data_IF_214996852950
#
_entry.id   IF_214996852950
#
_cell.length_a   1.000
_cell.length_b   1.000
_cell.length_c   1.000
_cell.angle_alpha   90.00
_cell.angle_beta   90.00
_cell.angle_gamma   90.00
#
_symmetry.space_group_name_H-M   'P 1'
#
loop_
_entity.id
_entity.type
_entity.pdbx_description
1 polymer ?
#
# COMPACT_ATOMS: atom_id res chain seq x y z
N UNK A 1 24.63 11.81 10.46
CA UNK A 1 24.07 10.68 10.92
C UNK A 1 23.63 10.52 10.04
N UNK A 2 23.59 8.88 10.17
CA UNK A 2 22.79 8.05 8.95
C UNK A 2 21.29 8.29 9.24
N UNK A 3 20.65 8.10 8.07
CA UNK A 3 18.88 7.83 7.84
C UNK A 3 18.94 6.05 8.02
N UNK A 4 18.42 5.51 8.67
CA UNK A 4 18.52 3.86 8.33
C UNK A 4 17.23 3.52 7.66
N UNK A 5 16.51 3.86 7.62
CA UNK A 5 14.59 3.96 7.07
C UNK A 5 13.69 4.83 6.84
N UNK A 6 13.02 4.80 5.98
CA UNK A 6 11.90 5.39 5.78
C UNK A 6 10.20 4.21 6.10
N UNK A 7 9.24 5.30 6.80
CA UNK A 7 8.00 4.67 6.78
C UNK A 7 6.74 5.32 5.89
N UNK A 8 6.23 4.63 5.07
CA UNK A 8 5.10 5.19 4.58
C UNK A 8 3.94 5.77 5.78
N UNK A 9 3.28 6.40 5.65
CA UNK A 9 2.05 7.10 6.21
C UNK A 9 1.00 7.39 6.03
N UNK A 10 -0.30 6.86 5.94
CA UNK A 10 -1.38 7.06 5.39
C UNK A 10 -2.63 7.04 6.20
N UNK A 11 -3.40 8.28 6.16
CA UNK A 11 -4.47 8.54 6.96
C UNK A 11 -5.82 8.35 6.52
N UNK A 12 -6.81 7.59 7.98
CA UNK A 12 -8.16 7.07 7.45
C UNK A 12 -8.56 7.10 8.88
N UNK A 13 -10.30 7.28 8.03
CA UNK A 13 -11.29 7.55 9.34
C UNK A 13 -11.80 6.45 10.24
N UNK A 14 -11.62 5.13 10.28
CA UNK A 14 -11.41 4.10 11.18
C UNK A 14 -10.57 3.21 11.28
N UNK A 15 -9.55 2.86 11.75
CA UNK A 15 -8.45 2.66 11.68
C UNK A 15 -9.04 0.67 12.03
N UNK A 16 -10.04 0.75 12.71
CA UNK A 16 -10.31 -0.71 12.85
C UNK A 16 -10.68 -1.47 11.63
N UNK A 17 -11.53 -0.57 10.91
CA UNK A 17 -12.09 -0.97 9.83
C UNK A 17 -11.26 -0.74 8.49
N UNK A 18 -10.51 -0.12 8.38
CA UNK A 18 -9.45 0.00 7.48
C UNK A 18 -7.87 -1.24 8.04
N UNK A 19 -7.93 -1.79 8.99
CA UNK A 19 -7.13 -3.10 9.42
C UNK A 19 -7.69 -4.20 8.70
N UNK A 20 -8.78 -4.02 8.44
CA UNK A 20 -9.98 -5.53 8.16
C UNK A 20 -9.25 -5.30 6.23
N UNK A 21 -9.71 -4.35 6.18
CA UNK A 21 -9.10 -3.95 4.07
C UNK A 21 -8.07 -4.02 4.10
N UNK A 22 -6.89 -3.50 4.97
CA UNK A 22 -5.62 -4.18 4.59
C UNK A 22 -4.90 -4.91 4.83
N UNK A 23 -5.43 -5.80 6.02
CA UNK A 23 -5.18 -7.28 5.95
C UNK A 23 -5.58 -8.08 4.29
N UNK A 24 -6.64 -7.83 4.55
CA UNK A 24 -7.10 -8.40 2.85
C UNK A 24 -5.77 -8.09 2.08
N UNK A 25 -5.62 -6.91 1.80
CA UNK A 25 -4.91 -6.51 0.50
C UNK A 25 -3.42 -7.20 0.80
N UNK A 26 -2.92 -7.47 2.19
CA UNK A 26 -1.26 -7.40 2.35
C UNK A 26 -1.42 -9.20 2.18
N UNK A 27 -2.46 -9.68 2.93
CA UNK A 27 -2.55 -11.09 3.45
C UNK A 27 -2.13 -11.47 4.63
N UNK A 28 -1.89 -10.64 5.06
CA UNK A 28 -1.50 -10.45 6.52
C UNK A 28 -2.17 -9.41 7.89
N UNK A 29 -2.09 -9.69 9.03
CA UNK A 29 -2.64 -9.02 10.05
C UNK A 29 -1.19 -7.98 10.00
N UNK A 30 -1.55 -7.06 10.69
CA UNK A 30 -0.47 -5.92 11.35
C UNK A 30 0.68 -6.36 11.90
N UNK A 31 1.91 -5.93 11.56
CA UNK A 31 2.90 -6.40 12.59
C UNK A 31 3.22 -6.09 14.09
N UNK A 32 3.15 -4.74 14.01
CA UNK A 32 2.98 -3.19 15.70
C UNK A 32 1.57 -2.82 15.23
N UNK A 33 0.69 -2.60 16.46
CA UNK A 33 -0.21 -1.88 16.94
C UNK A 33 0.48 -0.70 17.83
N UNK A 34 1.53 -0.34 17.73
CA UNK A 34 2.09 1.05 18.81
C UNK A 34 1.08 1.93 19.38
N UNK A 35 0.02 1.97 18.99
CA UNK A 35 -1.15 2.73 19.72
C UNK A 35 -2.76 2.22 19.03
N UNK A 36 -3.64 2.44 19.75
CA UNK A 36 -4.91 1.70 19.66
C UNK A 36 -5.48 2.43 18.08
N UNK A 37 -4.50 3.38 17.49
CA UNK A 37 -4.69 4.45 16.59
C UNK A 37 -3.73 4.22 15.33
N UNK A 38 -3.36 3.45 15.74
CA UNK A 38 -1.95 2.75 14.56
C UNK A 38 -1.92 1.79 14.34
N UNK A 39 -1.84 1.23 13.27
CA UNK A 39 -1.18 0.17 12.52
C UNK A 39 -0.50 -0.36 11.88
N UNK A 40 0.81 -0.77 11.96
CA UNK A 40 1.76 -1.29 10.87
C UNK A 40 2.35 -2.43 10.79
N UNK A 41 2.50 -2.62 9.30
CA UNK A 41 2.47 -3.34 8.70
C UNK A 41 4.41 -3.28 7.99
N UNK A 42 5.17 -4.02 7.96
CA UNK A 42 6.45 -4.15 7.92
C UNK A 42 6.47 -5.38 6.39
N UNK A 43 7.35 -4.88 4.97
CA UNK A 43 7.72 -5.61 4.40
C UNK A 43 8.93 -6.42 4.12
N UNK A 44 9.15 -7.23 3.30
CA UNK A 44 10.30 -7.84 3.07
C UNK A 44 11.42 -7.50 2.69
N UNK A 45 11.94 -6.22 2.30
CA UNK A 45 13.03 -5.24 2.36
C UNK A 45 12.87 -4.33 3.16
N UNK A 46 12.38 -4.16 4.34
CA UNK A 46 12.31 -3.39 5.18
C UNK A 46 11.49 -2.15 5.60
N UNK A 47 10.61 -1.99 4.46
CA UNK A 47 10.06 -0.65 4.52
C UNK A 47 8.93 -0.80 5.03
N UNK A 48 8.28 0.21 5.55
CA UNK A 48 7.10 0.01 6.64
C UNK A 48 5.73 0.84 6.19
N UNK A 49 4.67 0.29 6.48
CA UNK A 49 3.35 0.99 6.01
C UNK A 49 2.98 1.09 7.81
N UNK A 50 2.25 2.95 7.59
CA UNK A 50 1.63 3.31 8.84
C UNK A 50 0.37 3.39 8.93
N UNK A 51 -0.53 2.89 9.00
CA UNK A 51 -2.51 3.11 9.29
C UNK A 51 -2.91 4.04 10.47
N UNK A 52 -3.27 5.37 10.31
CA UNK A 52 -3.72 5.62 11.10
C UNK A 52 -4.35 6.74 11.34
N UNK A 53 -5.15 6.66 12.32
CA UNK A 53 -6.69 7.01 12.33
C UNK A 53 -6.47 8.58 12.92
N UNK A 54 -7.15 9.56 11.32
CA UNK A 54 -6.95 11.06 11.47
C UNK A 54 -8.00 11.40 10.60
N UNK A 55 -9.56 11.57 10.85
CA UNK A 55 -10.05 11.33 10.16
C UNK A 55 -10.35 12.48 9.21
N UNK A 56 -9.62 14.19 9.41
CA UNK A 56 -9.48 15.16 8.78
C UNK A 56 -8.63 15.02 7.92
N UNK A 57 -7.83 13.56 7.69
CA UNK A 57 -6.98 13.94 6.70
C UNK A 57 -7.31 12.25 5.70
N UNK A 58 -8.04 11.82 5.88
CA UNK A 58 -8.46 10.78 5.58
C UNK A 58 -8.78 10.93 3.99
N UNK A 59 -8.43 9.58 2.90
CA UNK A 59 -8.29 10.14 1.61
C UNK A 59 -7.40 10.99 0.88
N UNK A 60 -7.09 11.64 1.31
CA UNK A 60 -5.27 12.56 1.16
C UNK A 60 -4.37 11.80 0.92
N UNK A 61 -4.14 10.94 1.24
CA UNK A 61 -2.77 9.90 0.93
C UNK A 61 -2.84 8.94 -0.10
N UNK A 62 -1.37 9.08 -0.35
CA UNK A 62 -0.92 8.25 -1.49
C UNK A 62 0.38 7.52 -1.26
N UNK A 63 0.98 6.32 -1.95
CA UNK A 63 1.90 5.53 -1.64
C UNK A 63 1.80 4.44 -2.24
N UNK A 64 3.21 3.93 -2.55
CA UNK A 64 3.48 2.91 -3.65
C UNK A 64 4.40 1.68 -2.96
N UNK A 65 3.89 0.81 -3.71
CA UNK A 65 4.20 -0.55 -2.91
C UNK A 65 5.03 -1.37 -4.23
N UNK A 66 6.51 -1.74 -3.86
CA UNK A 66 6.98 -1.80 -5.11
C UNK A 66 6.84 -3.59 -5.46
N UNK A 67 6.63 -4.17 -6.36
CA UNK A 67 6.05 -5.46 -6.29
C UNK A 67 6.55 -6.56 -7.53
N UNK A 68 6.94 -7.73 -7.26
CA UNK A 68 7.72 -8.39 -8.38
C UNK A 68 6.82 -9.19 -9.77
N UNK A 69 5.42 -9.09 -9.42
CA UNK A 69 4.58 -9.88 -10.48
C UNK A 69 3.48 -8.84 -10.09
N UNK A 70 3.38 -7.64 -11.15
CA UNK A 70 2.30 -6.99 -10.81
C UNK A 70 0.64 -7.93 -11.13
N UNK A 71 0.54 -8.49 -12.04
CA UNK A 71 -0.41 -9.03 -12.77
C UNK A 71 -1.03 -10.10 -11.61
N UNK A 72 0.17 -10.78 -10.52
CA UNK A 72 -0.87 -11.50 -9.49
C UNK A 72 -1.30 -10.73 -9.08
N UNK A 73 -1.01 -9.65 -8.40
CA UNK A 73 -1.58 -8.38 -8.24
C UNK A 73 -3.03 -8.31 -8.22
N UNK A 74 -3.03 -7.64 -9.66
CA UNK A 74 -4.24 -7.81 -9.99
C UNK A 74 -5.50 -8.26 -9.95
N UNK A 75 -4.64 -10.29 -10.07
CA UNK A 75 -5.46 -11.27 -9.97
C UNK A 75 -6.12 -11.07 -8.75
N UNK A 76 -5.34 -10.81 -8.04
CA UNK A 76 -5.91 -10.95 -6.31
C UNK A 76 -7.14 -10.19 -6.54
N UNK A 77 -6.40 -8.54 -6.51
CA UNK A 77 -7.42 -7.56 -6.09
C UNK A 77 -8.41 -7.30 -6.81
N UNK A 78 -8.62 -7.96 -8.24
CA UNK A 78 -10.19 -8.15 -8.84
C UNK A 78 -11.09 -9.25 -8.27
N UNK A 79 -10.18 -10.14 -7.66
CA UNK A 79 -11.18 -11.35 -6.58
C UNK A 79 -12.04 -10.88 -5.72
N UNK A 80 -11.60 -9.28 -4.82
CA UNK A 80 -11.42 -9.28 -4.02
C UNK A 80 -12.37 -7.87 -4.18
N UNK A 81 -12.79 -7.37 -5.66
CA UNK A 81 -14.34 -6.66 -5.87
C UNK A 81 -13.19 -5.26 -5.61
N UNK A 82 -11.64 -4.89 -5.89
CA UNK A 82 -11.14 -3.83 -5.82
C UNK A 82 -10.87 -3.51 -7.56
N UNK A 83 -11.44 -2.07 -7.77
CA UNK A 83 -11.21 -1.69 -9.31
C UNK A 83 -9.37 -1.64 -9.26
N UNK A 84 -9.62 -2.55 -10.58
CA UNK A 84 -8.07 -2.72 -11.37
C UNK A 84 -8.14 -2.17 -12.65
N UNK A 85 -8.83 -1.43 -13.06
CA UNK A 85 -8.96 -0.64 -14.44
C UNK A 85 -8.07 0.29 -14.62
N UNK A 86 -7.27 1.24 -13.69
CA UNK A 86 -6.51 1.98 -13.66
C UNK A 86 -4.70 1.42 -13.81
N UNK A 87 -4.78 0.92 -14.78
CA UNK A 87 -3.47 0.30 -15.32
C UNK A 87 -1.92 1.00 -16.08
N UNK A 88 -0.80 1.07 -16.30
CA UNK A 88 -0.19 1.44 -17.35
C UNK A 88 0.46 0.74 -17.52
N UNK A 89 1.77 0.30 -18.48
CA UNK A 89 2.68 -0.75 -18.82
C UNK A 89 4.04 0.27 -19.84
N UNK A 90 4.91 1.16 -19.17
CA UNK A 90 5.67 1.18 -20.00
C UNK A 90 7.02 0.41 -20.21
N UNK A 91 8.17 0.79 -20.64
CA UNK A 91 9.24 0.33 -21.02
C UNK A 91 10.45 -0.38 -19.47
N UNK A 92 9.57 0.69 -18.65
CA UNK A 92 10.81 0.50 -17.53
C UNK A 92 9.91 0.21 -16.38
N UNK A 93 8.92 0.33 -16.42
CA UNK A 93 7.70 -0.19 -14.64
C UNK A 93 6.38 -0.23 -15.48
N UNK A 94 5.81 -1.32 -14.78
CA UNK A 94 4.37 -1.47 -15.21
C UNK A 94 3.70 -0.66 -13.87
N UNK A 95 2.56 -0.50 -13.85
CA UNK A 95 1.72 0.28 -12.76
C UNK A 95 0.43 0.11 -12.86
N UNK A 96 -0.28 -0.09 -11.80
CA UNK A 96 -1.94 -0.38 -10.93
C UNK A 96 -2.12 1.00 -10.22
N UNK A 97 -2.82 1.65 -10.20
CA UNK A 97 -3.62 2.25 -9.37
C UNK A 97 -5.04 2.04 -8.73
N UNK A 98 -5.18 1.64 -7.28
CA UNK A 98 -6.35 1.66 -6.61
C UNK A 98 -6.31 2.79 -5.67
N UNK A 99 -7.80 2.76 -5.18
CA UNK A 99 -8.19 3.93 -3.93
C UNK A 99 -8.41 2.84 -2.59
N UNK A 100 -8.07 3.16 -1.35
CA UNK A 100 -8.25 2.50 -0.17
C UNK A 100 -10.16 2.95 -0.25
N UNK A 101 -10.76 1.95 0.62
CA UNK A 101 -11.93 2.62 1.07
C UNK A 101 -12.46 4.29 1.41
N UNK A 102 -11.10 5.04 2.16
CA UNK A 102 -11.60 6.59 2.77
C UNK A 102 -11.08 7.17 0.97
N UNK A 103 -10.62 6.35 0.17
CA UNK A 103 -10.06 7.33 -1.19
C UNK A 103 -8.59 7.65 -0.66
N UNK A 104 -7.82 6.99 -0.16
CA UNK A 104 -6.47 7.18 -0.74
C UNK A 104 -6.03 6.66 -1.50
N UNK A 105 -5.06 6.70 -2.43
CA UNK A 105 -4.34 6.53 -3.79
C UNK A 105 -3.23 5.50 -3.42
N UNK A 106 -3.37 4.18 -4.18
CA UNK A 106 -2.33 3.42 -3.52
C UNK A 106 -1.69 2.81 -5.07
N UNK A 107 -0.24 3.01 -5.44
CA UNK A 107 0.13 2.23 -6.38
C UNK A 107 1.00 1.58 -6.19
N UNK A 108 0.97 -0.13 -7.09
CA UNK A 108 1.09 -1.03 -6.73
C UNK A 108 2.34 -0.37 -8.65
N UNK A 109 4.11 -0.81 -8.26
CA UNK A 109 4.86 -1.07 -9.66
C UNK A 109 5.67 -2.00 -9.46
N UNK A 110 6.08 -2.70 -10.30
CA UNK A 110 6.96 -3.61 -11.21
C UNK A 110 7.60 -2.97 -11.21
N UNK A 111 9.24 -2.80 -11.15
CA UNK A 111 10.24 -2.50 -12.04
C UNK A 111 10.58 -3.62 -13.44
N UNK A 112 10.69 -3.26 -15.08
CA UNK A 112 10.49 -4.01 -16.10
C UNK A 112 12.59 -3.99 -15.93
N UNK A 113 12.70 -2.82 -15.85
CA UNK A 113 14.63 -2.46 -16.31
C UNK A 113 14.96 -2.39 -14.73
N UNK A 114 16.21 -3.24 -14.67
CA UNK A 114 16.65 -3.27 -13.34
C UNK A 114 17.21 -2.45 -13.13
N UNK A 115 17.66 -1.37 -13.30
CA UNK A 115 17.63 -0.18 -13.34
C UNK A 115 17.25 0.77 -12.65
N UNK A 116 16.01 0.55 -12.23
CA UNK A 116 15.13 1.34 -11.43
C UNK A 116 14.83 0.53 -10.03
N UNK A 117 15.40 1.51 -8.81
CA UNK A 117 15.49 1.22 -7.46
C UNK A 117 14.00 0.88 -7.13
N UNK A 118 13.44 -0.25 -6.74
CA UNK A 118 12.45 -0.53 -6.02
C UNK A 118 12.25 -1.47 -5.25
#
# INVERSE_FOLDING_TARGET
MPIENALASVAVKDVNAAIEWYAKLFGKQPDSRPMPEVAEWKFERGGWLQVYQLPERAGSGSFTLAVSDIDEHVAQLTELGVDTSHRSSGSKVKTLMIADPDGNHIAFAEAIDTSMAR
#
